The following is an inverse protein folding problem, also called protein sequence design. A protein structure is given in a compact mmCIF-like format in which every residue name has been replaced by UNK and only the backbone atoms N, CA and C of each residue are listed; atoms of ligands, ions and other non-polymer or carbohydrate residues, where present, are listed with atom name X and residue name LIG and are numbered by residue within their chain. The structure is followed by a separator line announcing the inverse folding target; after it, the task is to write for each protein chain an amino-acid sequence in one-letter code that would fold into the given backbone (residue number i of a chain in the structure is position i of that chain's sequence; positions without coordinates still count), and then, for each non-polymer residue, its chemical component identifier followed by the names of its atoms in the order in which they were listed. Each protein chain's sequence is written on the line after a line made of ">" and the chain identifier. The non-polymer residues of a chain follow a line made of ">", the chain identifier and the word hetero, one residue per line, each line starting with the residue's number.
data_IF_851187905146
#
_entry.id   IF_851187905146
#
_cell.length_a   1.000
_cell.length_b   1.000
_cell.length_c   1.000
_cell.angle_alpha   90.00
_cell.angle_beta   90.00
_cell.angle_gamma   90.00
#
_symmetry.space_group_name_H-M   'P 1'
#
loop_
_entity.id
_entity.type
_entity.pdbx_description
1 polymer ?
#
# COMPACT_ATOMS: atom_id res chain seq x y z
N UNK A 1 -12.45 -4.26 27.32
CA UNK A 1 -11.55 -2.90 27.54
C UNK A 1 -11.66 -2.21 28.30
N UNK A 2 -10.89 -1.92 29.47
CA UNK A 2 -11.05 -1.05 30.82
C UNK A 2 -10.26 0.07 30.37
N UNK A 3 -10.10 0.44 29.02
CA UNK A 3 -10.04 2.18 28.45
C UNK A 3 -11.52 3.47 28.05
N UNK A 4 -11.07 4.15 28.26
CA UNK A 4 -12.25 5.43 28.07
C UNK A 4 -12.11 5.68 26.27
N UNK A 5 -13.38 6.05 25.84
CA UNK A 5 -12.83 6.62 24.96
C UNK A 5 -12.27 7.84 24.57
N UNK A 6 -11.76 8.55 25.56
CA UNK A 6 -10.92 9.54 25.65
C UNK A 6 -9.42 8.94 25.38
N UNK A 7 -8.96 7.99 26.36
CA UNK A 7 -7.85 7.57 26.04
C UNK A 7 -7.42 6.56 24.49
N UNK A 8 -8.45 6.23 24.00
CA UNK A 8 -8.43 5.82 22.90
C UNK A 8 -7.90 7.07 21.48
N UNK A 9 -8.69 7.87 21.77
CA UNK A 9 -8.62 8.65 20.92
C UNK A 9 -6.73 9.80 21.14
N UNK A 10 -6.44 9.22 22.44
CA UNK A 10 -4.73 9.63 22.67
C UNK A 10 -4.35 9.01 21.91
N UNK A 11 -4.17 7.64 22.02
CA UNK A 11 -3.36 6.42 21.74
C UNK A 11 -3.60 7.06 20.06
N UNK A 12 -4.74 7.19 19.52
CA UNK A 12 -4.49 7.50 17.36
C UNK A 12 -4.03 8.34 17.49
N UNK A 13 -3.64 10.09 18.15
CA UNK A 13 -3.65 10.99 18.20
C UNK A 13 -1.76 11.45 18.15
N UNK A 14 -1.44 10.14 18.85
CA UNK A 14 -0.20 10.09 19.96
C UNK A 14 0.11 11.01 20.77
N UNK A 15 -0.72 11.16 21.37
CA UNK A 15 -0.77 11.93 22.96
C UNK A 15 -0.65 11.32 24.10
N UNK A 16 -0.47 9.63 23.83
CA UNK A 16 0.03 8.89 24.78
C UNK A 16 0.07 7.64 24.29
N UNK A 17 1.13 6.64 24.90
CA UNK A 17 1.54 5.48 24.55
C UNK A 17 0.91 4.22 24.88
N UNK A 18 0.56 3.39 24.10
CA UNK A 18 0.06 2.21 24.68
C UNK A 18 1.51 1.44 25.33
N UNK A 19 1.02 0.48 26.85
CA UNK A 19 1.78 -0.69 27.34
C UNK A 19 2.08 -1.91 25.71
N UNK A 20 2.62 -2.72 26.06
CA UNK A 20 3.24 -3.86 25.53
C UNK A 20 1.92 -4.79 26.05
N UNK A 21 1.43 -4.70 27.08
CA UNK A 21 0.58 -5.69 27.09
C UNK A 21 -0.93 -5.60 26.37
N UNK A 22 -1.52 -4.08 26.25
CA UNK A 22 -2.18 -3.94 25.39
C UNK A 22 -2.13 -3.95 24.10
N UNK A 23 -0.75 -3.78 23.39
CA UNK A 23 -0.86 -4.12 22.29
C UNK A 23 -0.81 -5.84 22.00
N UNK A 24 -0.14 -6.24 23.48
CA UNK A 24 -0.41 -7.88 22.52
C UNK A 24 -2.15 -8.52 22.43
N UNK A 25 -3.31 -7.51 23.44
CA UNK A 25 -4.18 -8.10 23.53
C UNK A 25 -4.91 -7.76 22.21
N UNK A 26 -4.60 -6.47 21.66
CA UNK A 26 -5.09 -5.92 20.71
C UNK A 26 -4.89 -7.01 19.39
N UNK A 27 -3.07 -7.24 19.17
CA UNK A 27 -2.71 -7.74 18.27
C UNK A 27 -3.50 -9.83 18.13
N UNK A 28 -3.70 -10.15 19.21
CA UNK A 28 -4.64 -10.86 19.90
C UNK A 28 -6.05 -11.06 18.97
N UNK A 29 -6.63 -10.07 19.34
CA UNK A 29 -8.24 -9.58 18.96
C UNK A 29 -8.44 -9.56 17.43
N UNK A 30 -7.36 -8.59 16.47
CA UNK A 30 -7.33 -8.96 15.24
C UNK A 30 -6.62 -9.58 14.90
N UNK A 31 -6.15 -10.89 15.63
CA UNK A 31 -5.49 -12.08 14.94
C UNK A 31 -4.39 -11.60 13.81
N UNK A 32 -3.41 -10.79 14.30
CA UNK A 32 -2.73 -10.19 13.97
C UNK A 32 -1.03 -10.37 14.61
N UNK A 33 -0.17 -10.95 14.43
CA UNK A 33 1.04 -10.72 15.06
C UNK A 33 1.29 -9.58 15.51
N UNK A 34 1.78 -9.05 17.21
CA UNK A 34 2.44 -7.42 17.74
C UNK A 34 2.94 -7.18 16.79
N UNK A 35 3.97 -7.44 16.59
CA UNK A 35 5.41 -6.95 15.32
C UNK A 35 4.72 -6.09 14.52
N UNK A 36 3.23 -5.72 14.18
CA UNK A 36 2.62 -5.25 13.47
C UNK A 36 2.73 -3.75 13.59
N UNK A 37 2.83 -4.02 14.73
CA UNK A 37 2.15 -2.60 15.78
C UNK A 37 4.02 -1.37 16.16
N UNK A 38 5.00 -2.51 15.43
CA UNK A 38 6.53 -2.11 16.30
C UNK A 38 7.38 -2.26 13.83
N UNK A 39 6.60 -2.42 13.70
CA UNK A 39 7.07 -2.09 12.36
C UNK A 39 6.57 -0.25 12.20
N UNK A 40 7.70 0.05 12.49
CA UNK A 40 8.13 1.05 11.57
C UNK A 40 7.70 1.40 10.27
N UNK A 41 6.91 1.79 9.57
CA UNK A 41 7.09 1.85 8.11
C UNK A 41 8.14 1.69 7.84
N UNK A 42 8.14 -0.24 7.37
CA UNK A 42 9.02 -0.80 6.38
C UNK A 42 8.79 0.89 5.44
N UNK A 43 9.87 1.98 5.32
CA UNK A 43 9.87 2.71 4.06
C UNK A 43 10.07 1.79 2.95
N UNK A 44 8.87 1.39 2.22
CA UNK A 44 8.94 0.31 1.33
C UNK A 44 9.13 1.31 0.25
N UNK A 45 11.57 1.27 0.40
CA UNK A 45 11.75 1.52 -1.33
C UNK A 45 11.21 0.81 -1.93
N UNK A 46 9.65 0.64 -2.33
CA UNK A 46 9.85 0.81 -3.70
C UNK A 46 10.37 2.08 -4.09
N UNK A 47 11.23 1.59 -5.28
CA UNK A 47 12.09 2.36 -6.29
C UNK A 47 10.78 3.40 -7.36
N UNK A 48 9.33 2.86 -7.09
CA UNK A 48 8.46 3.82 -7.25
C UNK A 48 7.92 4.47 -6.43
N UNK A 49 7.41 5.99 -6.39
CA UNK A 49 6.06 6.17 -5.62
C UNK A 49 4.90 5.57 -5.80
N UNK A 50 4.46 5.67 -4.26
CA UNK A 50 3.00 5.00 -4.64
C UNK A 50 2.16 6.03 -5.49
N UNK A 51 1.81 5.91 -6.34
CA UNK A 51 0.85 6.90 -7.07
C UNK A 51 -0.53 6.60 -6.72
N UNK A 52 -1.03 7.98 -5.91
CA UNK A 52 -2.25 7.66 -5.73
C UNK A 52 -3.31 7.60 -7.02
N UNK A 53 -3.48 6.35 -7.62
CA UNK A 53 -4.64 5.98 -8.43
C UNK A 53 -4.39 6.21 -10.12
N UNK A 54 -3.58 5.19 -10.58
CA UNK A 54 -3.59 5.28 -12.01
C UNK A 54 -4.83 6.11 -12.52
N UNK A 55 -4.49 7.23 -13.94
CA UNK A 55 -5.37 7.88 -14.47
C UNK A 55 -6.52 6.67 -14.95
N UNK A 56 -7.78 7.09 -15.49
CA UNK A 56 -8.88 6.05 -15.87
C UNK A 56 -7.80 5.81 -17.84
N UNK A 57 -6.86 6.29 -18.13
CA UNK A 57 -6.33 6.32 -19.51
C UNK A 57 -5.10 5.20 -19.04
N UNK A 58 -4.28 5.19 -17.86
CA UNK A 58 -3.50 4.72 -17.51
C UNK A 58 -4.08 2.82 -17.12
N UNK A 59 -5.37 3.09 -16.81
CA UNK A 59 -6.20 2.13 -16.60
C UNK A 59 -6.71 1.31 -17.63
N UNK A 60 -6.95 1.83 -18.43
CA UNK A 60 -7.30 1.12 -20.21
C UNK A 60 -6.24 0.72 -20.58
N UNK A 61 -5.13 1.52 -20.62
CA UNK A 61 -4.32 0.89 -21.16
C UNK A 61 -3.25 -0.30 -21.09
N UNK A 62 -3.10 -0.45 -19.69
CA UNK A 62 -2.80 -1.64 -18.66
C UNK A 62 -3.95 -2.89 -19.14
N UNK A 63 -5.23 -2.63 -19.29
CA UNK A 63 -6.25 -3.57 -19.14
C UNK A 63 -5.83 -4.44 -20.79
N UNK A 64 -6.01 -3.12 -21.10
CA UNK A 64 -5.94 -3.70 -23.03
C UNK A 64 -4.41 -4.75 -23.52
N UNK A 65 -2.96 -3.84 -22.35
CA UNK A 65 -2.30 -4.58 -23.08
C UNK A 65 -2.12 -5.59 -22.08
N UNK A 66 -2.72 -6.33 -20.88
CA UNK A 66 -2.87 -7.94 -20.35
C UNK A 66 -3.86 -8.73 -21.09
N UNK A 67 -4.80 -8.11 -22.18
CA UNK A 67 -5.79 -8.94 -22.76
C UNK A 67 -4.77 -9.77 -24.13
N UNK A 68 -3.72 -8.41 -24.33
CA UNK A 68 -2.70 -9.16 -25.70
C UNK A 68 -1.98 -11.02 -25.54
N UNK A 69 -2.72 -11.71 -25.87
CA UNK A 69 -2.49 -13.24 -25.89
C UNK A 69 -1.24 -13.33 -26.70
N UNK A 70 -0.37 -12.55 -27.47
CA UNK A 70 1.23 -12.95 -28.38
C UNK A 70 1.98 -11.83 -27.40
N UNK A 71 3.49 -12.72 -27.24
CA UNK A 71 4.40 -11.81 -27.32
C UNK A 71 4.71 -10.64 -28.00
N UNK A 72 4.54 -11.00 -29.02
CA UNK A 72 5.07 -10.28 -30.33
C UNK A 72 4.24 -8.91 -30.13
N UNK A 73 2.97 -8.88 -29.75
CA UNK A 73 1.83 -7.85 -29.76
C UNK A 73 2.10 -7.11 -28.85
N UNK A 74 2.85 -8.08 -27.36
CA UNK A 74 3.10 -7.06 -26.35
C UNK A 74 4.60 -5.89 -26.61
N UNK A 75 5.61 -6.84 -27.42
CA UNK A 75 6.51 -5.86 -27.96
C UNK A 75 6.43 -4.95 -28.39
N UNK A 76 5.63 -4.95 -29.05
CA UNK A 76 5.10 -4.05 -30.20
C UNK A 76 4.45 -2.74 -29.62
N UNK A 77 3.40 -2.97 -28.81
CA UNK A 77 2.81 -1.97 -27.67
C UNK A 77 3.91 -1.26 -27.11
N UNK A 78 4.60 -1.50 -26.31
CA UNK A 78 5.63 -1.18 -25.84
C UNK A 78 6.68 -0.26 -26.29
N UNK A 79 7.12 -0.88 -28.06
CA UNK A 79 7.97 0.01 -28.75
C UNK A 79 7.59 1.28 -29.39
N UNK A 80 6.25 1.02 -29.16
CA UNK A 80 4.97 2.21 -29.81
C UNK A 80 5.49 3.55 -28.68
N UNK A 81 4.21 2.74 -27.25
CA UNK A 81 4.56 3.62 -25.94
C UNK A 81 6.18 4.91 -25.90
N UNK A 82 7.06 3.67 -25.56
CA UNK A 82 8.28 4.54 -25.75
C UNK A 82 8.94 5.03 -26.70
N UNK A 83 8.38 4.96 -27.88
CA UNK A 83 8.90 5.70 -29.00
C UNK A 83 7.89 6.97 -28.74
N UNK A 84 7.06 7.49 -28.25
CA UNK A 84 5.97 8.61 -27.76
C UNK A 84 6.36 9.26 -26.49
N UNK A 85 6.55 8.36 -25.57
CA UNK A 85 7.66 8.87 -24.51
C UNK A 85 8.25 9.45 -24.34
N UNK A 86 9.65 9.59 -25.83
CA UNK A 86 10.66 10.36 -25.55
C UNK A 86 10.33 11.31 -26.26
N UNK A 87 10.46 12.00 -25.82
CA UNK A 87 10.30 13.75 -26.08
C UNK A 87 11.78 14.18 -26.20
#
# INVERSE_FOLDING_TARGET
>A
MGVSYQQIQRYENGGSMLNVENIQRIAKALALPATCFFEQERQCYAAEPETPYASSEEKLLLRNFRDLASKSDRHLAIAVVRRLSRK
#
